data_IF_554935956320
#
_entry.id   IF_554935956320
#
_cell.length_a   1.000
_cell.length_b   1.000
_cell.length_c   1.000
_cell.angle_alpha   90.00
_cell.angle_beta   90.00
_cell.angle_gamma   90.00
#
_symmetry.space_group_name_H-M   'P 1'
#
loop_
_entity.id
_entity.type
_entity.pdbx_description
1 polymer ?
#
# COMPACT_ATOMS: atom_id res chain seq x y z
N UNK A 1 -12.18 -0.97 -47.58
CA UNK A 1 -13.09 -1.35 -46.75
C UNK A 1 -13.28 -0.45 -45.22
N UNK A 2 -13.28 0.86 -44.99
CA UNK A 2 -13.65 1.43 -43.80
C UNK A 2 -14.27 0.85 -43.35
N UNK A 3 -13.53 0.61 -41.69
CA UNK A 3 -14.42 0.50 -40.32
C UNK A 3 -14.32 1.32 -39.71
N UNK A 4 -15.05 2.69 -39.79
CA UNK A 4 -15.01 3.68 -38.83
C UNK A 4 -16.20 3.18 -36.99
N UNK A 5 -15.75 2.45 -36.44
CA UNK A 5 -16.37 2.68 -34.72
C UNK A 5 -16.23 3.71 -34.15
N UNK A 6 -16.73 5.01 -34.34
CA UNK A 6 -16.90 5.86 -33.04
C UNK A 6 -17.47 4.99 -32.28
N UNK A 7 -16.58 4.41 -31.30
CA UNK A 7 -17.08 3.88 -29.99
C UNK A 7 -16.58 5.10 -29.25
N UNK A 8 -17.41 5.34 -27.91
CA UNK A 8 -17.11 6.17 -26.62
C UNK A 8 -15.63 5.97 -26.16
N UNK A 9 -14.46 6.45 -26.15
CA UNK A 9 -13.59 6.59 -25.38
C UNK A 9 -13.04 7.66 -24.76
N UNK A 10 -14.01 7.87 -23.66
CA UNK A 10 -13.14 9.53 -23.25
C UNK A 10 -12.01 8.82 -22.38
N UNK A 11 -10.43 8.95 -23.12
CA UNK A 11 -9.88 8.54 -21.74
C UNK A 11 -10.22 8.26 -20.49
N UNK A 12 -10.17 7.11 -19.79
CA UNK A 12 -10.82 7.15 -18.60
C UNK A 12 -9.14 7.51 -17.92
N UNK A 13 -8.77 8.76 -17.54
CA UNK A 13 -7.46 9.12 -17.05
C UNK A 13 -7.08 8.44 -15.92
N UNK A 14 -5.47 7.56 -15.94
CA UNK A 14 -5.44 7.30 -14.86
C UNK A 14 -4.78 7.87 -13.85
N UNK A 15 -5.31 7.67 -13.07
CA UNK A 15 -4.91 8.87 -11.65
C UNK A 15 -3.79 8.89 -10.96
N UNK A 16 -2.86 9.74 -10.63
CA UNK A 16 -2.07 9.46 -10.18
C UNK A 16 -1.55 9.92 -9.19
N UNK A 17 -1.25 9.56 -7.53
CA UNK A 17 -1.63 10.19 -6.33
C UNK A 17 -0.07 10.04 -6.01
N UNK A 18 0.41 11.48 -5.51
CA UNK A 18 1.72 11.74 -4.95
C UNK A 18 1.47 11.72 -3.05
N UNK A 19 2.21 10.45 -2.82
CA UNK A 19 2.15 10.68 -1.32
C UNK A 19 3.65 11.50 -0.61
N UNK A 20 3.09 12.50 -0.13
CA UNK A 20 4.56 13.31 0.79
C UNK A 20 4.28 13.53 2.43
N UNK A 21 5.43 13.49 3.00
CA UNK A 21 5.59 13.21 4.46
C UNK A 21 7.12 12.97 4.62
N UNK A 22 7.42 13.29 5.58
CA UNK A 22 8.56 13.18 6.35
C UNK A 22 8.94 11.11 6.38
N UNK A 23 10.09 11.08 6.57
CA UNK A 23 10.13 9.57 7.60
C UNK A 23 9.37 9.47 8.23
N UNK A 24 9.02 7.85 8.35
CA UNK A 24 7.67 7.40 9.85
C UNK A 24 6.86 8.01 10.11
N UNK A 25 5.84 8.83 8.89
CA UNK A 25 4.61 9.02 9.25
C UNK A 25 3.66 8.07 8.47
N UNK A 26 4.16 7.06 8.18
CA UNK A 26 3.17 6.11 7.95
C UNK A 26 2.71 5.76 6.06
N UNK A 27 4.05 6.69 5.21
CA UNK A 27 3.54 6.47 3.52
C UNK A 27 3.26 5.10 3.46
N UNK A 28 3.89 4.21 3.40
CA UNK A 28 4.23 2.79 3.51
C UNK A 28 3.20 2.04 3.77
N UNK A 29 2.98 2.07 5.09
CA UNK A 29 1.85 1.67 5.77
C UNK A 29 0.34 2.39 4.88
N UNK A 30 0.07 3.33 4.80
CA UNK A 30 -1.24 3.47 4.02
C UNK A 30 -1.37 3.07 2.61
N UNK A 31 -0.12 2.24 1.59
CA UNK A 31 -0.15 2.16 0.56
C UNK A 31 -0.44 0.27 0.85
N UNK A 32 0.27 -0.18 2.03
CA UNK A 32 -0.67 -1.75 2.52
C UNK A 32 -2.09 -1.42 2.77
N UNK A 33 -2.53 -0.78 3.41
CA UNK A 33 -3.73 -0.65 4.17
C UNK A 33 -4.86 -0.47 2.49
N UNK A 34 -4.50 0.36 1.87
CA UNK A 34 -5.02 1.02 0.75
C UNK A 34 -5.54 -0.38 -0.24
N UNK A 35 -4.28 -1.11 -0.39
CA UNK A 35 -4.38 -2.71 -0.98
C UNK A 35 -5.32 -3.37 -0.39
N UNK A 36 -5.58 -3.21 1.20
CA UNK A 36 -6.50 -3.93 1.81
C UNK A 36 -7.91 -3.48 1.39
N UNK A 37 -8.22 -2.40 1.86
CA UNK A 37 -9.38 -1.84 1.57
C UNK A 37 -10.17 -2.10 -0.21
N UNK A 38 -9.05 -2.68 -0.99
CA UNK A 38 -9.63 -2.82 -2.39
C UNK A 38 -9.60 -4.63 -2.73
N UNK A 39 -9.20 -4.85 -1.61
CA UNK A 39 -9.36 -6.39 -1.82
C UNK A 39 -10.27 -6.87 -1.23
N UNK A 40 -10.65 -6.21 0.33
CA UNK A 40 -12.07 -6.58 0.83
C UNK A 40 -13.18 -5.40 0.97
N UNK A 41 -14.27 -6.16 1.05
CA UNK A 41 -14.97 -4.82 0.66
C UNK A 41 -15.67 -4.73 2.16
N UNK A 42 -15.48 -5.27 3.66
CA UNK A 42 -15.89 -4.84 4.53
C UNK A 42 -14.39 -5.13 5.73
N UNK A 43 -14.72 -4.58 6.91
CA UNK A 43 -13.58 -4.58 7.78
C UNK A 43 -13.71 -6.11 8.68
N UNK A 44 -14.83 -6.42 8.75
CA UNK A 44 -15.07 -7.65 9.11
C UNK A 44 -14.64 -8.88 8.21
N UNK A 45 -14.52 -9.02 7.09
CA UNK A 45 -14.17 -9.44 5.91
C UNK A 45 -12.65 -9.35 6.30
N UNK A 46 -12.10 -8.31 6.32
CA UNK A 46 -10.36 -8.37 6.28
C UNK A 46 -10.30 -9.04 7.52
N UNK A 47 -10.71 -8.24 8.84
CA UNK A 47 -10.59 -9.34 10.25
C UNK A 47 -10.35 -10.99 9.85
N UNK A 48 -11.19 -11.50 9.11
CA UNK A 48 -11.49 -12.84 9.03
C UNK A 48 -10.62 -13.63 8.44
N UNK A 49 -9.56 -12.54 7.30
CA UNK A 49 -9.03 -13.00 6.47
C UNK A 49 -7.50 -12.55 6.29
N UNK A 50 -6.37 -12.84 5.41
CA UNK A 50 -5.04 -13.15 5.12
C UNK A 50 -4.89 -11.60 5.40
N UNK A 51 -4.19 -11.04 5.64
CA UNK A 51 -3.41 -9.07 5.43
C UNK A 51 -2.89 -9.56 4.00
N UNK A 52 -3.08 -8.43 3.55
CA UNK A 52 -2.18 -8.04 1.77
C UNK A 52 -1.28 -7.45 2.31
N UNK A 53 -0.45 -7.56 1.79
CA UNK A 53 0.94 -6.96 2.14
C UNK A 53 1.48 -7.42 1.06
N UNK A 54 1.92 -5.60 0.14
CA UNK A 54 2.62 -5.53 -0.82
C UNK A 54 3.93 -5.01 -0.91
N UNK A 55 3.79 -3.82 0.30
CA UNK A 55 5.26 -3.59 1.22
C UNK A 55 5.66 -4.27 2.29
N UNK A 56 6.54 -4.68 2.61
CA UNK A 56 6.97 -5.22 4.17
C UNK A 56 7.40 -3.87 5.11
N UNK A 57 7.24 -4.20 5.96
CA UNK A 57 7.06 -2.93 7.14
C UNK A 57 7.32 -3.95 8.46
N UNK A 58 7.41 -2.98 9.32
CA UNK A 58 7.88 -3.17 10.55
C UNK A 58 7.52 -1.98 11.61
N UNK A 59 6.75 -1.95 12.65
CA UNK A 59 6.72 -0.87 13.42
C UNK A 59 6.32 -1.66 15.17
N UNK A 60 6.75 -0.90 15.93
CA UNK A 60 6.33 -1.47 17.40
C UNK A 60 5.24 -0.45 17.91
N UNK A 61 4.41 -1.99 18.63
CA UNK A 61 3.29 -1.32 19.12
C UNK A 61 3.56 -1.71 20.57
N UNK A 62 3.31 -0.72 21.76
CA UNK A 62 3.39 -0.67 23.19
C UNK A 62 1.87 -1.02 23.57
N UNK A 63 1.83 -2.00 24.52
CA UNK A 63 0.75 -2.61 25.02
C UNK A 63 0.46 -1.58 25.88
N UNK A 64 -0.88 -0.81 26.57
CA UNK A 64 -0.96 0.13 27.46
C UNK A 64 -1.05 -0.36 29.20
N UNK A 65 -1.63 -1.54 29.38
CA UNK A 65 -1.35 -2.13 30.44
C UNK A 65 -0.27 -2.35 30.91
N UNK A 66 0.24 -3.37 30.29
CA UNK A 66 1.52 -3.58 30.68
C UNK A 66 2.72 -3.37 30.10
N UNK A 67 2.69 -2.04 29.89
CA UNK A 67 3.59 -1.35 28.76
C UNK A 67 4.88 -2.27 28.20
N UNK A 68 4.66 -3.14 27.68
CA UNK A 68 5.49 -4.09 26.84
C UNK A 68 5.67 -3.45 25.25
N UNK A 69 6.61 -3.05 24.97
CA UNK A 69 6.32 -3.07 23.18
C UNK A 69 6.63 -4.30 22.50
N UNK A 70 5.77 -4.66 21.39
CA UNK A 70 6.10 -5.43 20.72
C UNK A 70 6.67 -5.07 18.95
N UNK A 71 7.59 -5.75 18.62
CA UNK A 71 7.90 -5.38 17.43
C UNK A 71 6.66 -6.27 16.32
N UNK A 72 6.10 -5.74 15.35
CA UNK A 72 5.73 -6.64 14.51
C UNK A 72 6.12 -5.79 12.67
N UNK A 73 6.64 -7.23 12.65
CA UNK A 73 6.67 -7.52 11.09
C UNK A 73 5.71 -7.68 10.37
N UNK A 74 5.72 -7.30 9.05
CA UNK A 74 4.58 -7.78 8.03
C UNK A 74 5.38 -7.88 6.83
N UNK A 75 5.15 -8.80 5.85
CA UNK A 75 5.37 -9.13 4.73
C UNK A 75 7.17 -9.79 4.85
N UNK A 76 7.52 -10.15 3.60
CA UNK A 76 8.49 -10.68 3.40
C UNK A 76 9.76 -9.68 3.09
N UNK A 77 11.52 -9.58 4.16
CA UNK A 77 11.63 -8.21 3.62
C UNK A 77 12.46 -8.89 2.46
N UNK A 78 13.14 -7.54 1.83
CA UNK A 78 13.12 -7.30 0.66
C UNK A 78 14.41 -6.30 0.19
N UNK A 79 15.30 -6.25 -0.40
CA UNK A 79 16.41 -5.05 -0.30
C UNK A 79 16.11 -3.87 -0.92
N UNK A 80 14.75 -3.39 -0.65
CA UNK A 80 13.98 -1.72 -0.83
C UNK A 80 13.48 -1.73 0.54
N UNK A 81 13.12 -2.62 1.08
CA UNK A 81 12.38 -1.72 2.82
C UNK A 81 13.38 -2.71 3.65
N UNK A 82 14.24 -1.94 4.58
CA UNK A 82 15.08 -2.38 5.35
C UNK A 82 14.12 -2.16 6.67
N UNK A 83 13.63 -3.27 7.30
CA UNK A 83 12.51 -3.12 8.62
C UNK A 83 13.12 -3.37 9.97
N UNK A 84 14.34 -3.85 9.33
CA UNK A 84 15.65 -4.05 10.58
C UNK A 84 16.07 -3.12 11.49
N UNK A 85 16.95 -1.82 10.90
CA UNK A 85 17.05 -0.50 12.07
C UNK A 85 16.09 0.77 11.79
N UNK A 86 15.71 0.66 13.13
CA UNK A 86 14.46 1.90 13.59
C UNK A 86 15.55 3.15 13.64
N UNK A 87 14.77 3.94 13.46
CA UNK A 87 15.23 5.21 13.44
C UNK A 87 15.62 5.43 12.06
N UNK A 88 15.89 5.10 11.14
CA UNK A 88 16.54 5.27 9.22
C UNK A 88 15.42 4.80 8.61
N UNK A 89 15.14 5.59 7.30
CA UNK A 89 14.14 5.09 6.39
C UNK A 89 14.19 4.13 6.05
N UNK A 90 12.59 3.22 6.43
CA UNK A 90 12.67 1.59 5.51
C UNK A 90 12.52 1.81 4.14
N UNK A 91 12.04 2.60 3.64
CA UNK A 91 11.94 2.85 2.44
C UNK A 91 13.49 3.31 1.49
N UNK A 92 13.95 2.43 0.71
CA UNK A 92 15.44 2.51 0.10
C UNK A 92 14.93 3.89 -1.20
N UNK A 93 14.45 3.08 -1.86
CA UNK A 93 13.63 3.46 -2.84
C UNK A 93 12.45 4.29 -3.56
N UNK A 94 12.39 5.22 -4.31
CA UNK A 94 11.09 6.13 -4.35
C UNK A 94 9.99 5.13 -5.78
N UNK A 95 9.25 4.42 -5.16
CA UNK A 95 8.91 3.40 -6.66
C UNK A 95 7.20 3.80 -6.61
N UNK A 96 7.11 3.55 -7.55
CA UNK A 96 5.04 3.39 -7.80
C UNK A 96 4.71 2.18 -7.90
N UNK A 97 3.22 2.25 -7.21
CA UNK A 97 2.63 0.98 -7.23
C UNK A 97 1.44 1.47 -7.82
N UNK A 98 0.99 0.75 -9.03
CA UNK A 98 0.04 0.37 -10.18
C UNK A 98 -1.30 -0.51 -9.61
N UNK A 99 -2.35 0.10 -9.29
CA UNK A 99 -4.04 -1.06 -9.06
C UNK A 99 -4.70 -0.64 -10.43
N UNK A 100 -4.99 -1.73 -11.08
CA UNK A 100 -5.87 -2.11 -11.94
C UNK A 100 -7.06 -2.05 -11.65
N UNK A 101 -7.97 -0.81 -11.52
CA UNK A 101 -9.78 -0.89 -10.95
C UNK A 101 -10.59 -0.68 -12.39
N UNK A 102 -11.08 -1.54 -12.43
CA UNK A 102 -12.28 -1.23 -13.96
C UNK A 102 -11.33 -1.52 -14.90
N UNK A 103 -11.61 -0.25 -16.05
CA UNK A 103 -10.95 0.07 -17.17
C UNK A 103 -9.66 1.55 -16.65
N UNK A 104 -9.48 1.96 -15.41
CA UNK A 104 -8.74 2.61 -14.83
C UNK A 104 -7.40 1.88 -14.09
N UNK A 105 -6.00 2.69 -14.17
CA UNK A 105 -5.00 2.43 -13.37
C UNK A 105 -5.12 3.47 -12.32
N UNK A 106 -4.86 3.43 -10.96
CA UNK A 106 -4.51 4.29 -9.92
C UNK A 106 -2.71 3.86 -9.61
N UNK A 107 -1.97 5.02 -9.78
CA UNK A 107 -0.45 5.21 -9.41
C UNK A 107 -0.22 6.04 -8.08
N UNK A 108 -0.35 4.88 -7.58
CA UNK A 108 0.63 5.55 -6.13
C UNK A 108 2.29 5.55 -5.86
#
# INVERSE_FOLDING_TARGET
MSFNRRGRDSPETDINILLLGQTGVGKTTFINAFLNCLFYNTLDDALKSELKVLIPSAFAVTDSETFQSTKILVGTPNDNENCETDGQSSTQLCRSYIFPIGNRSIRL
#
